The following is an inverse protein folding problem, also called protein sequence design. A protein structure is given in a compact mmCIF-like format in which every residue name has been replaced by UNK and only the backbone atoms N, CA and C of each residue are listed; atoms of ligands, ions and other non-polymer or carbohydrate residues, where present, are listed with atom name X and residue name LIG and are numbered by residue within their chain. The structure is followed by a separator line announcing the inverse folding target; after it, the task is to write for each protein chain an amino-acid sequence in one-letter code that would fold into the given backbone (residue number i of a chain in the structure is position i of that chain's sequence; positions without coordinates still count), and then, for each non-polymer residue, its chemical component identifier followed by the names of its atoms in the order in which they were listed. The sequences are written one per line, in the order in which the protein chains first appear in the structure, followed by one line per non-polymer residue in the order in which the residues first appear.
data_IF_341136687404
#
_entry.id   IF_341136687404
#
_cell.length_a   1.000
_cell.length_b   1.000
_cell.length_c   1.000
_cell.angle_alpha   90.00
_cell.angle_beta   90.00
_cell.angle_gamma   90.00
#
_symmetry.space_group_name_H-M   'P 1'
#
loop_
_entity.id
_entity.type
_entity.pdbx_description
1 polymer ?
#
# COMPACT_ATOMS: atom_id res chain seq x y z
N UNK A 1 -14.65 -1.17 2.51
CA UNK A 1 -15.30 0.75 3.14
C UNK A 1 -14.42 1.10 1.66
N UNK A 2 -15.13 2.20 1.01
CA UNK A 2 -13.96 3.13 0.02
C UNK A 2 -13.20 3.70 0.81
N UNK A 3 -12.00 3.71 0.27
CA UNK A 3 -10.85 4.83 0.51
C UNK A 3 -9.56 4.45 -0.38
N UNK A 4 -8.40 5.14 0.17
CA UNK A 4 -7.32 5.03 -0.48
C UNK A 4 -6.20 4.26 -0.11
N UNK A 5 -5.54 3.77 -0.77
CA UNK A 5 -4.21 3.07 -0.96
C UNK A 5 -3.06 3.51 -1.82
N UNK A 6 -1.66 3.20 -1.43
CA UNK A 6 -0.98 3.48 -2.18
C UNK A 6 -0.72 2.34 -2.43
N UNK A 7 -0.01 2.54 -3.64
CA UNK A 7 0.56 1.07 -4.24
C UNK A 7 2.38 1.68 -4.72
N UNK A 8 3.09 0.92 -4.14
CA UNK A 8 4.44 0.94 -4.21
C UNK A 8 5.57 -0.09 -5.02
N UNK A 9 4.58 -1.38 -5.21
CA UNK A 9 4.90 -2.28 -6.62
C UNK A 9 4.20 -2.76 -7.21
N UNK A 10 4.38 -2.90 -8.60
CA UNK A 10 4.32 -3.86 -9.79
C UNK A 10 5.02 -4.64 -10.19
N UNK A 11 4.72 -5.65 -10.77
CA UNK A 11 6.27 -6.85 -11.24
C UNK A 11 5.65 -8.14 -10.91
N UNK A 12 6.21 -8.94 -11.58
CA UNK A 12 5.76 -10.08 -11.95
C UNK A 12 6.87 -11.15 -10.59
N UNK A 13 7.30 -11.11 -9.99
CA UNK A 13 8.32 -11.45 -9.14
C UNK A 13 7.14 -11.51 -7.38
N UNK A 14 6.27 -12.48 -7.44
CA UNK A 14 6.00 -12.94 -5.62
C UNK A 14 6.75 -12.92 -4.51
N UNK A 15 8.25 -13.15 -5.09
CA UNK A 15 9.53 -13.40 -3.62
C UNK A 15 9.03 -11.68 -3.45
N UNK A 16 10.11 -11.09 -4.42
CA UNK A 16 10.29 -9.33 -4.35
C UNK A 16 8.76 -8.74 -3.75
N UNK A 17 7.25 -8.92 -4.29
CA UNK A 17 6.53 -8.62 -3.36
C UNK A 17 6.29 -8.66 -2.17
N UNK A 18 6.84 -9.96 -1.59
CA UNK A 18 5.97 -10.28 0.37
C UNK A 18 7.31 -10.37 0.76
N UNK A 19 9.04 -9.68 0.34
CA UNK A 19 9.94 -9.18 0.92
C UNK A 19 9.78 -7.73 1.20
N UNK A 20 9.37 -7.25 0.01
CA UNK A 20 8.62 -5.43 0.24
C UNK A 20 7.69 -5.44 1.46
N UNK A 21 6.73 -6.57 0.99
CA UNK A 21 5.52 -5.85 2.18
C UNK A 21 5.89 -6.64 3.43
N UNK A 22 6.96 -7.47 3.92
CA UNK A 22 7.71 -7.81 5.66
C UNK A 22 8.24 -6.51 5.62
N UNK A 23 9.13 -6.00 5.31
CA UNK A 23 10.11 -4.52 5.30
C UNK A 23 9.34 -3.45 5.70
N UNK A 24 8.39 -3.91 4.59
CA UNK A 24 7.13 -2.04 5.09
C UNK A 24 6.64 -2.26 6.82
N UNK A 25 6.12 -3.80 6.60
CA UNK A 25 5.63 -4.11 7.91
C UNK A 25 5.98 -3.44 9.15
N UNK A 26 7.63 -4.24 9.11
CA UNK A 26 8.98 -3.70 10.33
C UNK A 26 8.89 -2.51 10.36
N UNK A 27 8.64 -1.70 9.49
CA UNK A 27 8.80 0.16 9.62
C UNK A 27 8.27 0.76 10.07
N UNK A 28 6.63 0.29 9.67
CA UNK A 28 5.18 0.58 9.81
C UNK A 28 4.27 -0.12 10.03
N UNK A 29 4.33 -0.87 11.27
CA UNK A 29 3.24 -1.61 11.87
C UNK A 29 1.86 -1.31 12.30
N UNK A 30 1.69 -0.13 12.27
CA UNK A 30 0.39 -0.16 12.51
C UNK A 30 -0.18 0.36 11.16
N UNK A 31 0.18 0.34 10.43
CA UNK A 31 -0.25 0.35 8.18
C UNK A 31 -0.27 -1.05 8.11
N UNK A 32 -1.23 -1.42 7.30
CA UNK A 32 -1.59 -2.47 6.48
C UNK A 32 -0.99 -2.66 5.51
N UNK A 33 -0.58 -4.05 5.02
CA UNK A 33 0.16 -4.01 3.40
C UNK A 33 -0.29 -5.26 2.78
N UNK A 34 -0.53 -4.99 1.28
CA UNK A 34 -1.67 -6.37 0.94
C UNK A 34 -0.72 -6.40 -0.13
N UNK A 35 -0.46 -7.68 -0.64
CA UNK A 35 -0.18 -8.27 -2.08
C UNK A 35 -1.46 -8.84 -2.58
N UNK A 36 -1.34 -8.30 -4.40
CA UNK A 36 -2.60 -8.81 -4.60
C UNK A 36 -2.20 -9.23 -6.25
N UNK A 37 -2.10 -10.22 -6.34
CA UNK A 37 -2.06 -11.01 -7.37
C UNK A 37 -2.87 -10.90 -8.44
N UNK A 38 -2.48 -10.24 -9.26
CA UNK A 38 -3.27 -9.75 -10.78
C UNK A 38 -2.58 -10.13 -12.13
N UNK A 39 -2.56 -11.76 -12.67
CA UNK A 39 -2.12 -12.25 -13.43
C UNK A 39 -2.01 -11.67 -14.78
N UNK A 40 -0.20 -11.38 -14.91
CA UNK A 40 0.81 -12.22 -14.40
C UNK A 40 1.82 -11.19 -13.73
N UNK A 41 1.04 -10.45 -13.30
CA UNK A 41 1.91 -9.39 -12.09
C UNK A 41 1.30 -9.68 -10.60
N UNK A 42 1.93 -9.19 -9.58
CA UNK A 42 1.83 -8.81 -8.54
C UNK A 42 2.01 -7.84 -8.13
N UNK A 43 1.23 -7.00 -7.16
CA UNK A 43 0.86 -5.52 -6.89
C UNK A 43 1.14 -5.47 -5.20
N UNK A 44 1.85 -4.44 -4.45
CA UNK A 44 2.23 -4.33 -3.01
C UNK A 44 1.35 -3.30 -2.99
N UNK A 45 0.25 -2.91 -2.31
CA UNK A 45 -0.12 -1.54 -1.85
C UNK A 45 -0.48 -1.78 -0.30
N UNK A 46 -0.17 -0.59 -0.15
CA UNK A 46 0.21 -0.10 2.12
C UNK A 46 -0.85 1.27 2.00
N UNK A 47 -1.47 0.86 3.74
CA UNK A 47 -2.05 1.86 4.42
C UNK A 47 -3.77 1.50 4.02
N UNK A 48 -4.50 2.21 5.22
CA UNK A 48 -5.69 2.04 4.20
C UNK A 48 -6.69 3.40 4.73
N UNK A 49 -6.47 4.33 3.78
CA UNK A 49 -6.82 5.32 4.37
C UNK A 49 -7.83 5.99 3.81
N UNK A 50 -8.63 6.72 4.59
CA UNK A 50 -10.07 6.71 4.84
C UNK A 50 -10.07 8.08 3.51
N UNK A 51 -9.27 9.00 3.71
CA UNK A 51 -9.31 10.23 3.05
C UNK A 51 -8.17 10.56 1.98
N UNK A 52 -8.26 10.97 0.84
CA UNK A 52 -7.40 11.36 -0.12
C UNK A 52 -6.17 11.89 0.78
N UNK A 53 -6.71 13.18 1.34
CA UNK A 53 -5.75 13.91 1.89
C UNK A 53 -4.36 12.95 2.88
N UNK A 54 -5.29 12.26 3.76
CA UNK A 54 -4.15 11.31 4.62
C UNK A 54 -3.42 10.05 3.64
N UNK A 55 -3.78 9.88 2.48
CA UNK A 55 -3.22 9.06 1.60
C UNK A 55 -2.18 10.18 0.69
N UNK A 56 -2.44 10.99 0.34
CA UNK A 56 -1.43 11.72 0.04
C UNK A 56 -0.59 12.40 1.06
N UNK A 57 -0.81 12.18 2.19
CA UNK A 57 0.21 12.41 2.73
C UNK A 57 1.65 11.91 3.25
N UNK A 58 1.01 10.29 3.26
CA UNK A 58 2.12 9.40 3.17
C UNK A 58 2.52 9.08 1.94
N UNK A 59 2.06 9.28 0.47
CA UNK A 59 2.30 9.11 -0.62
C UNK A 59 3.97 10.28 -0.48
N UNK A 60 3.93 11.52 0.03
CA UNK A 60 5.00 11.89 0.00
C UNK A 60 6.34 11.35 0.67
N UNK A 61 5.83 10.77 1.93
CA UNK A 61 7.19 9.48 2.00
C UNK A 61 7.55 8.63 1.28
N UNK A 62 6.12 7.82 0.79
CA UNK A 62 6.68 6.32 0.05
C UNK A 62 7.49 7.21 -0.96
N UNK A 63 7.03 7.92 -1.30
CA UNK A 63 8.08 8.51 -3.40
C UNK A 63 9.49 8.64 -2.54
N UNK A 64 9.76 9.20 -1.83
CA UNK A 64 11.31 9.63 -0.94
C UNK A 64 11.54 7.87 -1.20
N UNK A 65 11.51 6.80 -1.09
CA UNK A 65 11.81 5.44 -1.29
C UNK A 65 11.65 4.85 -2.24
N UNK A 66 9.97 5.13 -2.98
CA UNK A 66 9.55 4.45 -4.07
C UNK A 66 8.89 5.20 -5.37
N UNK A 67 9.89 6.36 -6.26
CA UNK A 67 9.45 6.83 -6.93
C UNK A 67 8.54 6.74 -7.75
N UNK A 68 8.06 5.45 -8.10
CA UNK A 68 6.75 4.93 -8.70
C UNK A 68 5.30 5.02 -8.32
N UNK A 69 5.79 5.33 -6.59
CA UNK A 69 4.91 4.80 -6.03
C UNK A 69 3.19 6.16 -6.45
N UNK A 70 1.96 5.44 -5.83
CA UNK A 70 0.77 6.53 -6.50
C UNK A 70 -0.53 6.01 -5.67
N UNK A 71 -1.84 6.62 -5.38
CA UNK A 71 -2.30 6.48 -4.75
C UNK A 71 -3.37 5.91 -5.42
N UNK A 72 -4.15 4.79 -4.87
CA UNK A 72 -5.12 3.84 -5.90
C UNK A 72 -6.42 4.40 -4.94
N UNK A 73 -7.24 4.29 -5.73
CA UNK A 73 -8.81 4.07 -4.75
C UNK A 73 -8.96 2.68 -4.58
N UNK A 74 -9.37 2.11 -3.38
CA UNK A 74 -9.42 0.86 -3.10
C UNK A 74 -10.59 0.62 -1.89
N UNK A 75 -10.63 -0.97 -1.48
CA UNK A 75 -11.99 -1.43 -0.71
C UNK A 75 -10.45 -1.17 0.81
N UNK A 76 -10.69 -0.72 1.65
CA UNK A 76 -9.84 -0.82 2.95
C UNK A 76 -10.09 -1.33 4.16
N UNK A 77 -9.61 -1.43 4.62
CA UNK A 77 -9.93 -1.92 6.21
C UNK A 77 -9.59 -0.68 7.37
N UNK A 78 -10.69 -0.05 7.71
CA UNK A 78 -11.09 1.26 9.04
C UNK A 78 -10.77 0.70 10.19
N UNK A 79 -10.40 1.14 11.14
CA UNK A 79 -10.78 0.60 12.82
C UNK A 79 -12.35 0.68 12.75
N UNK A 80 -12.85 -0.38 13.59
CA UNK A 80 -14.50 -0.01 14.17
C UNK A 80 -14.56 0.59 15.08
N UNK A 81 -15.55 0.72 14.98
CA UNK A 81 -16.47 1.71 16.11
C UNK A 81 -16.34 3.35 16.05
N UNK A 82 -15.25 3.84 15.05
CA UNK A 82 -15.14 5.40 14.39
C UNK A 82 -16.67 5.61 14.08
#
# INVERSE_FOLDING_TARGET
MPGYRIQIYFGGERLRANNLRSDFLQEYPEFGAYVIYQQPNFKLRVGDFKTRLEAAKFLTEMQARFSMAFIVSDDVKLPEGD
#
